data_IF_948396267357
#
_entry.id   IF_948396267357
#
_cell.length_a   1.000
_cell.length_b   1.000
_cell.length_c   1.000
_cell.angle_alpha   90.00
_cell.angle_beta   90.00
_cell.angle_gamma   90.00
#
_symmetry.space_group_name_H-M   'P 1'
#
loop_
_entity.id
_entity.type
_entity.pdbx_description
1 polymer ?
#
# COMPACT_ATOMS: atom_id res chain seq x y z
N UNK A 1 -10.74 4.47 -9.62
CA UNK A 1 -10.32 4.99 -7.83
C UNK A 1 -9.15 3.66 -7.53
N UNK A 2 -7.75 4.42 -7.26
CA UNK A 2 -7.33 3.72 -7.01
C UNK A 2 -6.69 3.57 -5.22
N UNK A 3 -7.55 2.69 -4.22
CA UNK A 3 -7.08 2.74 -2.70
C UNK A 3 -5.74 1.89 -2.59
N UNK A 4 -5.08 2.26 -1.73
CA UNK A 4 -3.76 1.62 -1.66
C UNK A 4 -3.40 1.96 0.00
N UNK A 5 -2.29 0.79 0.58
CA UNK A 5 -1.70 1.20 1.53
C UNK A 5 -2.89 1.15 3.53
N UNK A 6 -4.00 0.23 2.84
CA UNK A 6 -5.11 0.12 3.83
C UNK A 6 -4.32 -1.11 5.21
N UNK A 7 -2.67 -1.30 4.97
CA UNK A 7 -2.65 -2.15 5.69
C UNK A 7 -1.90 -0.78 7.19
N UNK A 8 -1.81 0.26 6.79
CA UNK A 8 -0.88 1.28 7.48
C UNK A 8 -1.85 1.67 9.10
N UNK A 9 -3.44 1.76 8.58
CA UNK A 9 -4.31 1.96 9.67
C UNK A 9 -4.46 0.84 10.61
N UNK A 10 -3.82 -0.27 10.96
CA UNK A 10 -3.77 -1.34 11.55
C UNK A 10 -2.41 -1.19 12.24
N UNK A 11 -1.87 -1.20 11.40
CA UNK A 11 -0.05 -0.47 12.25
C UNK A 11 -0.01 0.59 13.55
N UNK A 12 -1.25 1.89 13.40
CA UNK A 12 -1.61 2.87 13.81
C UNK A 12 -2.61 2.64 15.16
N UNK A 13 -2.73 1.23 14.87
CA UNK A 13 -3.98 0.60 15.97
C UNK A 13 -5.34 1.24 16.11
N UNK A 14 -5.89 1.06 14.82
CA UNK A 14 -7.38 1.65 14.20
C UNK A 14 -7.92 -0.34 14.50
N UNK A 15 -8.99 -0.45 14.76
CA UNK A 15 -9.64 -1.99 14.78
C UNK A 15 -9.36 -2.58 13.44
N UNK A 16 -9.93 -3.63 13.00
CA UNK A 16 -10.17 -4.21 11.67
C UNK A 16 -11.89 -3.88 11.21
N UNK A 17 -12.66 -3.75 12.51
CA UNK A 17 -14.23 -3.39 12.42
C UNK A 17 -14.12 -1.62 11.86
N UNK A 18 -13.41 -1.07 12.35
CA UNK A 18 -13.17 0.42 12.37
C UNK A 18 -12.99 0.88 10.64
N UNK A 19 -11.71 0.44 10.08
CA UNK A 19 -11.32 -0.03 8.99
C UNK A 19 -11.89 -0.41 8.21
N UNK A 20 -13.26 -1.33 8.30
CA UNK A 20 -13.48 -2.09 7.19
C UNK A 20 -15.37 -1.18 7.37
N UNK A 21 -15.81 -0.67 8.25
CA UNK A 21 -16.73 0.45 8.16
C UNK A 21 -16.06 1.77 7.31
N UNK A 22 -14.97 2.51 7.60
CA UNK A 22 -14.73 3.10 6.64
C UNK A 22 -14.55 3.08 5.41
N UNK A 23 -13.55 1.61 5.04
CA UNK A 23 -13.47 1.20 3.65
C UNK A 23 -14.94 1.20 2.75
N UNK A 24 -16.00 0.57 3.65
CA UNK A 24 -17.28 0.25 3.27
C UNK A 24 -18.24 1.81 2.73
N UNK A 25 -17.70 3.13 3.22
CA UNK A 25 -18.08 4.06 3.23
C UNK A 25 -17.35 5.16 1.78
N UNK A 26 -16.49 4.46 2.17
CA UNK A 26 -15.65 5.08 0.70
C UNK A 26 -15.82 4.73 -0.74
N UNK A 27 -15.99 2.96 -0.85
CA UNK A 27 -16.40 2.57 -1.61
C UNK A 27 -17.69 2.69 -2.30
N UNK A 28 -18.53 2.80 -1.45
CA UNK A 28 -20.35 2.86 -1.59
C UNK A 28 -20.16 4.60 -1.94
N UNK A 29 -19.84 5.26 -1.65
CA UNK A 29 -19.46 7.02 -2.42
C UNK A 29 -18.47 7.06 -3.81
N UNK A 30 -17.80 6.17 -4.01
CA UNK A 30 -17.15 5.79 -5.23
C UNK A 30 -18.36 5.62 -6.41
N UNK A 31 -18.88 4.38 -5.76
CA UNK A 31 -19.65 3.28 -6.30
C UNK A 31 -20.89 4.54 -6.85
N UNK A 32 -21.08 5.62 -6.46
CA UNK A 32 -22.06 5.98 -7.24
C UNK A 32 -21.77 7.06 -8.11
N UNK A 33 -20.33 7.00 -8.76
CA UNK A 33 -20.20 7.57 -9.72
C UNK A 33 -19.62 6.95 -10.67
N UNK A 34 -20.11 5.41 -10.91
CA UNK A 34 -20.20 4.47 -11.70
C UNK A 34 -18.82 4.56 -12.24
N UNK A 35 -17.67 4.50 -11.46
CA UNK A 35 -16.04 4.22 -11.39
C UNK A 35 -15.52 3.00 -11.02
N UNK A 36 -14.53 2.30 -11.62
CA UNK A 36 -13.74 1.41 -11.46
C UNK A 36 -12.92 1.45 -10.34
N UNK A 37 -12.80 1.26 -9.73
CA UNK A 37 -12.54 0.72 -8.01
C UNK A 37 -11.34 0.05 -7.97
N UNK A 38 -9.56 0.33 -7.92
CA UNK A 38 -8.83 -1.09 -7.31
C UNK A 38 -8.47 -0.59 -5.87
N UNK A 39 -8.32 -1.87 -5.71
CA UNK A 39 -7.70 -2.11 -4.45
C UNK A 39 -6.57 -2.74 -4.16
N UNK A 40 -5.77 -2.40 -3.38
CA UNK A 40 -4.69 -3.15 -3.16
C UNK A 40 -4.80 -4.38 -1.98
N UNK A 41 -4.40 -5.75 -2.09
CA UNK A 41 -4.42 -6.55 -0.82
C UNK A 41 -3.26 -5.74 0.24
N UNK A 42 -2.94 -6.68 1.67
CA UNK A 42 -2.17 -6.11 1.99
C UNK A 42 -1.58 -7.28 2.39
N UNK A 43 -0.17 -7.64 1.83
CA UNK A 43 0.58 -8.03 0.98
C UNK A 43 1.71 -8.82 2.25
N UNK A 44 1.75 -8.09 3.26
CA UNK A 44 2.73 -8.84 4.38
C UNK A 44 1.67 -9.56 4.77
N UNK A 45 2.96 -10.50 5.54
CA UNK A 45 2.30 -11.54 6.05
C UNK A 45 3.55 -11.64 7.61
N UNK A 46 2.91 -11.52 8.30
CA UNK A 46 4.10 -11.25 9.65
C UNK A 46 4.71 -12.55 10.32
N UNK A 47 3.48 -13.44 9.88
CA UNK A 47 3.86 -14.72 10.94
C UNK A 47 4.71 -15.47 9.53
N UNK A 48 4.72 -15.33 8.52
CA UNK A 48 6.03 -15.93 7.65
C UNK A 48 6.89 -15.10 7.10
N UNK A 49 6.97 -13.84 6.69
CA UNK A 49 7.79 -12.99 6.57
C UNK A 49 8.57 -11.96 7.57
N UNK A 50 8.24 -12.19 9.50
CA UNK A 50 8.61 -11.08 10.27
C UNK A 50 8.86 -12.03 11.53
N UNK A 51 10.17 -11.96 12.04
CA UNK A 51 10.05 -12.58 13.22
C UNK A 51 9.21 -11.32 14.45
N UNK A 52 8.94 -12.34 15.70
CA UNK A 52 8.19 -11.64 16.82
C UNK A 52 9.32 -9.73 17.09
N UNK A 53 10.63 -10.30 16.93
CA UNK A 53 11.47 -9.48 17.61
C UNK A 53 11.42 -8.52 16.02
N UNK A 54 11.90 -8.61 15.04
CA UNK A 54 11.86 -7.76 14.24
C UNK A 54 10.50 -6.65 14.06
N UNK A 55 9.32 -7.54 14.29
CA UNK A 55 8.19 -6.61 13.98
C UNK A 55 8.15 -5.64 15.10
N UNK A 56 8.35 -6.00 16.61
CA UNK A 56 8.65 -5.11 17.35
C UNK A 56 9.60 -3.93 17.49
N UNK A 57 10.58 -4.48 16.81
CA UNK A 57 11.69 -3.35 16.75
C UNK A 57 11.12 -2.26 15.40
N UNK A 58 10.67 -2.65 14.24
CA UNK A 58 9.93 -1.91 13.20
C UNK A 58 8.71 -0.92 13.88
N UNK A 59 7.98 -1.60 14.91
CA UNK A 59 6.87 -1.50 15.59
C UNK A 59 7.44 -0.31 15.91
N UNK A 60 8.15 -0.47 16.84
CA UNK A 60 8.97 0.91 17.46
C UNK A 60 9.52 1.96 16.99
N UNK A 61 10.36 1.64 15.56
CA UNK A 61 11.08 2.74 14.98
C UNK A 61 9.88 4.02 13.99
N UNK A 62 9.04 2.78 13.53
CA UNK A 62 8.15 3.79 12.64
C UNK A 62 6.55 3.61 13.45
N UNK A 63 6.05 3.21 14.02
CA UNK A 63 4.89 3.75 15.06
C UNK A 63 5.10 3.90 16.39
N UNK A 64 5.98 4.73 16.71
CA UNK A 64 6.32 4.45 18.12
C UNK A 64 5.32 4.68 18.96
N UNK A 65 3.64 5.47 18.74
CA UNK A 65 2.88 4.83 19.45
C UNK A 65 1.65 4.05 19.53
N UNK A 66 2.37 3.11 18.89
CA UNK A 66 1.20 1.98 18.16
C UNK A 66 1.57 0.92 19.22
N UNK A 67 0.05 0.12 19.75
CA UNK A 67 0.04 -0.83 20.76
C UNK A 67 0.01 -2.05 20.20
N UNK A 68 -0.19 -2.03 19.47
CA UNK A 68 -0.51 -3.50 18.33
C UNK A 68 0.53 -4.81 18.66
N UNK A 69 -0.32 -5.95 19.09
CA UNK A 69 0.33 -6.66 19.04
C UNK A 69 0.97 -7.61 18.12
N UNK A 70 1.86 -8.65 18.21
CA UNK A 70 2.54 -9.11 16.92
C UNK A 70 0.82 -10.44 16.24
N UNK A 71 0.53 -11.10 17.10
CA UNK A 71 -0.55 -12.13 17.00
C UNK A 71 -1.95 -11.40 16.21
N UNK A 72 -2.25 -9.96 17.12
CA UNK A 72 -3.75 -9.52 16.61
C UNK A 72 -3.36 -9.10 15.40
N UNK A 73 -2.00 -8.28 15.01
CA UNK A 73 -1.93 -7.84 13.54
C UNK A 73 -2.34 -8.64 12.28
N UNK A 74 -1.88 -10.22 12.53
CA UNK A 74 -1.21 -11.25 11.79
C UNK A 74 -3.21 -11.46 11.51
N UNK A 75 -3.70 -11.64 12.46
CA UNK A 75 -5.17 -11.69 12.08
C UNK A 75 -6.04 -10.88 11.22
N UNK A 76 -5.57 -9.35 11.79
CA UNK A 76 -6.15 -8.14 11.73
C UNK A 76 -6.13 -8.24 9.84
N UNK A 77 -4.85 -8.62 9.51
CA UNK A 77 -4.38 -8.65 7.88
C UNK A 77 -4.95 -9.34 7.62
N UNK A 78 -5.52 -10.52 8.13
CA UNK A 78 -6.03 -11.77 7.32
C UNK A 78 -7.62 -11.60 7.38
N UNK A 79 -8.35 -10.66 8.26
CA UNK A 79 -9.76 -10.32 7.74
C UNK A 79 -10.16 -8.91 6.98
N UNK A 80 -8.95 -8.46 6.66
CA UNK A 80 -9.32 -7.50 5.89
C UNK A 80 -9.02 -7.71 4.77
N UNK A 81 -8.21 -8.64 4.34
CA UNK A 81 -7.99 -9.21 2.92
C UNK A 81 -9.17 -10.14 2.50
N UNK A 82 -9.87 -10.77 3.70
CA UNK A 82 -10.50 -11.79 3.13
C UNK A 82 -12.36 -10.95 3.01
N UNK A 83 -12.21 -9.52 3.45
CA UNK A 83 -13.13 -8.72 2.93
C UNK A 83 -13.51 -7.91 1.76
N UNK A 84 -11.75 -7.64 1.71
CA UNK A 84 -11.32 -7.38 0.08
C UNK A 84 -11.60 -8.47 -0.69
N UNK A 85 -11.17 -9.49 -0.46
CA UNK A 85 -11.38 -10.30 -1.33
C UNK A 85 -13.32 -10.75 -1.66
N UNK A 86 -14.06 -10.44 -0.99
CA UNK A 86 -15.77 -10.31 -0.82
C UNK A 86 -16.27 -9.38 -1.48
N UNK A 87 -15.85 -8.22 -1.13
CA UNK A 87 -16.28 -7.08 -1.81
C UNK A 87 -15.64 -7.17 -3.54
N UNK A 88 -14.86 -7.59 -4.09
CA UNK A 88 -14.45 -8.37 -5.06
C UNK A 88 -15.32 -9.34 -5.84
N UNK A 89 -15.48 -10.12 -4.99
CA UNK A 89 -16.58 -11.16 -5.55
C UNK A 89 -17.57 -10.66 -5.52
N UNK A 90 -18.61 -9.39 -5.20
CA UNK A 90 -19.64 -9.40 -4.69
C UNK A 90 -20.05 -8.13 -6.20
N UNK A 91 -19.02 -7.59 -6.76
CA UNK A 91 -19.17 -6.47 -7.34
C UNK A 91 -17.80 -6.73 -8.50
N UNK A 92 -18.73 -6.43 -10.08
CA UNK A 92 -17.58 -6.26 -11.07
C UNK A 92 -16.93 -5.33 -11.14
N UNK A 93 -17.43 -3.93 -10.82
CA UNK A 93 -16.31 -2.64 -10.51
C UNK A 93 -15.46 -2.70 -9.94
N UNK A 94 -14.86 -3.28 -8.75
CA UNK A 94 -14.12 -3.55 -7.87
C UNK A 94 -12.85 -4.69 -8.64
N UNK A 95 -11.62 -4.34 -8.20
CA UNK A 95 -10.80 -5.08 -8.34
C UNK A 95 -9.47 -4.95 -7.77
N UNK A 96 -8.81 -5.94 -7.30
CA UNK A 96 -7.90 -6.55 -6.22
C UNK A 96 -6.96 -6.48 -6.80
N UNK A 97 -5.77 -6.11 -6.38
CA UNK A 97 -4.19 -5.86 -6.90
C UNK A 97 -3.74 -6.66 -5.83
N UNK A 98 -3.23 -8.31 -6.42
CA UNK A 98 -2.71 -8.72 -5.83
C UNK A 98 -1.56 -9.28 -6.07
N UNK A 99 -0.35 -9.99 -5.42
CA UNK A 99 0.85 -10.08 -5.86
C UNK A 99 2.19 -8.83 -5.67
N UNK A 100 2.34 -8.49 -4.84
CA UNK A 100 2.86 -7.73 -4.55
C UNK A 100 4.08 -7.47 -3.92
N UNK A 101 3.97 -8.74 -3.16
CA UNK A 101 5.31 -9.19 -2.33
C UNK A 101 6.81 -9.14 -3.18
N UNK A 102 6.76 -9.58 -4.04
CA UNK A 102 7.57 -9.74 -4.94
C UNK A 102 8.59 -8.35 -4.76
N UNK A 103 7.90 -7.46 -4.30
CA UNK A 103 8.35 -6.03 -4.79
C UNK A 103 8.77 -5.23 -3.29
N UNK A 104 8.48 -6.16 -2.00
CA UNK A 104 8.65 -5.90 -0.56
C UNK A 104 10.49 -5.87 -0.47
N UNK A 105 10.62 -4.75 0.31
CA UNK A 105 11.91 -4.59 0.66
C UNK A 105 12.19 -5.48 1.78
N UNK A 106 13.61 -5.60 2.20
CA UNK A 106 14.59 -6.23 3.16
C UNK A 106 13.67 -6.35 4.90
N UNK A 107 13.07 -4.89 5.08
CA UNK A 107 12.09 -4.84 5.76
C UNK A 107 11.27 -5.53 5.92
N UNK A 108 10.60 -6.16 4.84
CA UNK A 108 8.96 -7.13 4.72
C UNK A 108 7.91 -6.35 5.02
N UNK A 109 7.86 -4.95 5.06
CA UNK A 109 6.74 -4.10 5.19
C UNK A 109 6.63 -3.03 3.63
N UNK A 110 8.07 -2.27 3.30
CA UNK A 110 7.76 -1.16 2.52
C UNK A 110 8.48 -1.82 1.10
N UNK A 111 7.91 -1.21 -0.07
CA UNK A 111 8.36 -1.81 -1.60
C UNK A 111 10.07 -1.55 -1.22
N UNK A 112 11.22 -2.18 -1.55
CA UNK A 112 11.81 -1.91 -1.93
C UNK A 112 12.47 -0.75 -2.85
N UNK A 113 13.61 0.37 -2.11
CA UNK A 113 13.31 1.35 -3.18
C UNK A 113 13.80 1.08 -4.29
N UNK A 114 14.46 0.19 -4.75
CA UNK A 114 15.34 -0.63 -6.20
C UNK A 114 14.00 -0.88 -7.06
N UNK A 115 12.86 -1.67 -6.16
CA UNK A 115 11.70 -1.96 -6.72
C UNK A 115 10.56 -1.26 -7.16
N UNK A 116 10.29 -0.06 -6.22
CA UNK A 116 9.10 0.42 -6.15
C UNK A 116 8.70 1.05 -7.65
N UNK A 117 9.14 0.90 -8.15
CA UNK A 117 9.16 1.62 -9.79
C UNK A 117 8.13 0.53 -10.78
N UNK A 118 8.95 -0.58 -10.51
CA UNK A 118 8.37 -2.20 -10.34
C UNK A 118 7.05 -2.41 -10.17
N UNK A 119 7.27 -2.31 -8.60
CA UNK A 119 5.19 -2.18 -8.11
C UNK A 119 4.37 -1.41 -9.05
N UNK A 120 4.59 -0.35 -8.58
CA UNK A 120 4.07 0.74 -9.41
C UNK A 120 3.67 0.29 -10.96
N UNK A 121 4.45 0.19 -11.91
CA UNK A 121 4.42 -0.55 -13.25
C UNK A 121 3.29 -1.59 -13.21
N UNK A 122 3.29 -2.74 -11.72
CA UNK A 122 2.24 -4.02 -11.88
C UNK A 122 1.12 -3.37 -12.27
N UNK A 123 1.51 -2.38 -10.51
CA UNK A 123 -0.23 -1.88 -10.21
C UNK A 123 -0.86 -1.06 -11.50
N UNK A 124 0.02 -0.15 -12.60
CA UNK A 124 -0.54 0.52 -13.63
C UNK A 124 -1.35 -0.39 -14.59
N UNK A 125 -0.25 -1.49 -15.23
CA UNK A 125 -0.04 -2.69 -16.04
C UNK A 125 -1.70 -3.07 -15.49
N UNK A 126 -1.68 -3.60 -14.45
CA UNK A 126 -3.19 -4.14 -14.12
C UNK A 126 -4.56 -2.99 -14.44
N UNK A 127 -4.61 -1.60 -13.71
CA UNK A 127 -5.30 -0.97 -14.05
C UNK A 127 -5.57 -0.96 -15.65
N UNK A 128 -4.83 -0.26 -16.53
CA UNK A 128 -4.63 0.03 -17.70
C UNK A 128 -5.39 -1.55 -18.83
N UNK A 129 -5.26 -2.91 -18.55
CA UNK A 129 -5.99 -4.05 -18.83
C UNK A 129 -7.12 -3.59 -18.40
N UNK A 130 -7.74 -3.19 -17.17
CA UNK A 130 -9.19 -3.29 -17.07
C UNK A 130 -10.19 -2.31 -17.65
N UNK A 131 -9.80 -1.13 -17.94
CA UNK A 131 -9.78 -0.31 -18.33
C UNK A 131 -10.13 0.09 -20.46
N UNK A 132 -9.34 -1.08 -20.70
CA UNK A 132 -8.60 -1.05 -22.12
C UNK A 132 -8.01 -0.32 -22.81
N UNK A 133 -7.09 0.49 -21.32
CA UNK A 133 -6.07 1.70 -21.91
C UNK A 133 -4.93 0.83 -22.40
N UNK A 134 -4.53 0.92 -23.87
CA UNK A 134 -3.24 0.41 -24.49
C UNK A 134 -2.34 1.13 -23.12
N UNK A 135 -1.12 0.61 -22.61
CA UNK A 135 -0.07 1.39 -22.03
C UNK A 135 0.78 1.73 -22.87
N UNK A 136 0.80 2.92 -22.95
CA UNK A 136 1.51 3.89 -24.36
C UNK A 136 2.99 3.61 -24.19
N UNK A 137 3.52 3.86 -23.12
CA UNK A 137 4.79 4.15 -22.43
C UNK A 137 5.41 3.09 -21.53
N UNK A 138 6.18 1.70 -21.96
CA UNK A 138 6.82 0.83 -20.72
C UNK A 138 7.80 1.89 -20.36
N UNK A 139 7.93 1.86 -18.67
CA UNK A 139 8.98 2.53 -18.15
C UNK A 139 10.64 1.77 -18.63
N UNK A 140 11.13 2.93 -19.07
CA UNK A 140 12.15 2.97 -19.07
C UNK A 140 13.38 2.34 -17.47
N UNK A 141 14.27 1.61 -18.29
CA UNK A 141 15.42 1.81 -17.01
C UNK A 141 16.11 3.02 -16.03
N UNK A 142 16.01 4.41 -17.05
CA UNK A 142 15.89 5.40 -16.42
C UNK A 142 15.34 6.32 -16.05
N UNK A 143 13.81 5.71 -15.90
CA UNK A 143 12.49 5.80 -14.90
C UNK A 143 12.95 5.24 -13.64
N UNK A 144 13.18 4.38 -13.48
CA UNK A 144 13.97 3.59 -12.49
C UNK A 144 15.20 4.03 -11.24
N UNK A 145 15.82 4.36 -12.16
CA UNK A 145 17.29 5.50 -12.15
C UNK A 145 16.32 6.26 -11.14
N UNK A 146 16.01 7.24 -12.22
CA UNK A 146 15.36 8.44 -11.53
C UNK A 146 14.46 8.44 -10.43
N UNK A 147 13.70 7.44 -10.44
CA UNK A 147 12.83 7.25 -8.80
C UNK A 147 13.75 6.85 -7.83
N UNK A 148 14.97 6.11 -8.29
CA UNK A 148 16.05 5.45 -6.69
C UNK A 148 16.35 6.70 -6.41
N UNK A 149 16.51 7.68 -7.50
CA UNK A 149 17.41 8.89 -6.62
C UNK A 149 16.68 10.03 -6.27
N UNK A 150 15.13 9.73 -6.85
CA UNK A 150 14.36 10.77 -6.11
C UNK A 150 14.12 10.78 -4.14
N UNK A 151 13.94 9.08 -4.30
CA UNK A 151 13.51 8.48 -3.24
C UNK A 151 14.75 8.64 -1.93
N UNK A 152 15.90 8.32 -2.52
CA UNK A 152 16.79 8.37 -1.78
C UNK A 152 17.65 10.39 -1.00
N UNK A 153 17.03 10.79 -2.18
CA UNK A 153 17.12 12.18 -1.91
C UNK A 153 15.63 12.75 -0.98
N UNK A 154 14.54 12.28 -1.28
CA UNK A 154 13.89 12.84 -0.20
C UNK A 154 14.03 11.77 1.27
N UNK A 155 14.44 10.61 1.20
CA UNK A 155 15.03 9.68 2.90
C UNK A 155 16.00 10.86 3.45
N UNK A 156 17.19 11.21 2.33
CA UNK A 156 18.57 11.80 3.01
C UNK A 156 18.03 13.37 3.82
N UNK A 157 17.51 14.19 2.64
CA UNK A 157 16.82 15.40 2.91
C UNK A 157 16.12 15.98 3.63
N UNK A 158 14.52 15.32 3.48
CA UNK A 158 13.23 15.46 4.22
C UNK A 158 13.75 14.39 5.59
N UNK A 159 13.61 13.23 5.46
CA UNK A 159 12.95 12.34 6.30
C UNK A 159 14.11 12.38 7.19
N UNK A 160 15.42 12.68 7.20
CA UNK A 160 16.98 12.54 7.99
C UNK A 160 17.48 13.70 8.47
N UNK A 161 17.08 14.45 7.74
CA UNK A 161 17.81 16.11 8.26
C UNK A 161 16.29 16.98 8.54
N UNK A 162 15.04 16.10 8.42
CA UNK A 162 14.05 17.56 8.73
C UNK A 162 13.81 18.78 8.19
N UNK A 163 14.21 18.90 6.80
CA UNK A 163 14.28 19.67 5.82
C UNK A 163 12.65 19.79 5.66
N UNK A 164 11.93 20.64 6.30
CA UNK A 164 10.77 20.73 5.41
C UNK A 164 10.31 21.52 3.85
N UNK A 165 10.09 20.63 3.03
CA UNK A 165 9.98 21.09 1.97
C UNK A 165 8.76 22.48 1.73
N UNK A 166 9.16 23.86 1.46
CA UNK A 166 8.33 24.94 1.37
C UNK A 166 7.00 24.24 0.57
N UNK A 167 5.93 24.26 0.61
CA UNK A 167 5.05 23.23 -0.15
C UNK A 167 4.72 24.65 -1.14
N UNK A 168 5.05 24.39 -2.25
CA UNK A 168 4.11 24.85 -3.34
C UNK A 168 2.62 24.84 -2.66
N UNK A 169 1.74 25.88 -2.90
CA UNK A 169 0.37 25.80 -2.98
C UNK A 169 0.23 25.45 -4.10
N UNK A 170 -0.70 24.24 -4.25
CA UNK A 170 -1.05 24.08 -5.66
C UNK A 170 -2.54 24.35 -5.05
N UNK A 171 -2.70 25.39 -5.96
CA UNK A 171 -4.52 26.29 -6.32
C UNK A 171 -4.82 25.86 -7.53
#
# INVERSE_FOLDING_TARGET
MLITDIGNDLMYGVSVDTLIASLDIMIDEILKWDAEIFLTSIHINPKKDISPTIFFVLRFLLYPSSKVNYEEMDLSIFKVNDYLEEKVRKNETIHLITSLEAFVGLDRIHYSLFKTHAAWSAVAEKIFRVINVPVQRKLRLMDGIRSIFANLNRLIFYDMFFLKKKGREFF
#
